data_IF_245013898201
#
_entry.id   IF_245013898201
#
_cell.length_a   1.000
_cell.length_b   1.000
_cell.length_c   1.000
_cell.angle_alpha   90.00
_cell.angle_beta   90.00
_cell.angle_gamma   90.00
#
_symmetry.space_group_name_H-M   'P 1'
#
loop_
_entity.id
_entity.type
_entity.pdbx_description
1 polymer ?
#
# COMPACT_ATOMS: atom_id res chain seq x y z
N UNK A 1 -13.20 -5.30 36.60
CA UNK A 1 -12.45 -7.17 35.28
C UNK A 1 -11.71 -6.09 34.46
N UNK A 2 -10.50 -6.27 34.61
CA UNK A 2 -9.41 -5.74 33.97
C UNK A 2 -9.23 -6.64 32.79
N UNK A 3 -9.59 -6.66 31.65
CA UNK A 3 -9.17 -7.96 30.33
C UNK A 3 -7.55 -7.04 29.86
N UNK A 4 -7.07 -8.23 30.31
CA UNK A 4 -5.77 -7.56 29.78
C UNK A 4 -5.45 -7.99 28.37
N UNK A 5 -5.29 -6.90 27.53
CA UNK A 5 -4.91 -7.24 25.92
C UNK A 5 -3.50 -8.16 25.84
N UNK A 6 -3.93 -9.25 25.32
CA UNK A 6 -2.62 -10.16 25.55
C UNK A 6 -2.00 -9.52 24.02
N UNK A 7 -0.95 -8.92 23.96
CA UNK A 7 0.01 -9.12 22.17
C UNK A 7 -0.76 -9.87 21.65
N UNK A 8 -0.78 -10.08 20.58
CA UNK A 8 -0.91 -11.43 19.68
C UNK A 8 0.63 -11.28 18.67
N UNK A 9 1.33 -12.36 19.52
CA UNK A 9 2.40 -13.22 18.65
C UNK A 9 2.00 -13.30 17.55
N UNK A 10 2.15 -12.38 16.43
CA UNK A 10 2.30 -13.49 15.13
C UNK A 10 3.92 -14.18 15.17
N UNK A 11 3.78 -15.60 15.00
CA UNK A 11 4.54 -16.32 15.03
C UNK A 11 5.02 -16.29 13.30
N UNK A 12 6.13 -15.23 12.91
CA UNK A 12 6.45 -16.16 11.80
C UNK A 12 6.46 -17.55 11.84
N UNK A 13 6.34 -18.02 10.77
CA UNK A 13 6.91 -19.70 10.59
C UNK A 13 8.34 -19.32 10.07
N UNK A 14 9.72 -19.81 10.37
CA UNK A 14 10.92 -19.56 10.14
C UNK A 14 11.68 -19.03 10.86
N UNK A 15 12.78 -19.01 11.24
CA UNK A 15 13.53 -18.70 11.79
C UNK A 15 14.05 -17.53 11.82
N UNK A 16 15.33 -16.62 12.29
CA UNK A 16 16.13 -15.28 12.64
C UNK A 16 16.60 -15.15 10.83
N UNK A 17 16.86 -16.18 9.98
CA UNK A 17 17.04 -15.82 8.61
C UNK A 17 15.75 -15.67 7.75
N UNK A 18 14.94 -16.27 8.13
CA UNK A 18 13.57 -15.89 6.85
C UNK A 18 13.01 -14.36 7.32
N UNK A 19 13.01 -14.03 8.59
CA UNK A 19 12.84 -12.41 9.27
C UNK A 19 13.83 -11.47 8.63
N UNK A 20 15.10 -11.59 8.68
CA UNK A 20 15.92 -11.32 7.46
C UNK A 20 15.71 -11.12 6.33
N UNK A 21 15.18 -11.87 5.40
CA UNK A 21 14.88 -12.37 4.22
C UNK A 21 13.89 -11.27 4.31
N UNK A 22 12.64 -11.49 5.05
CA UNK A 22 12.00 -10.63 4.63
C UNK A 22 11.86 -8.80 4.82
N UNK A 23 12.52 -8.84 5.96
CA UNK A 23 12.92 -7.22 5.97
C UNK A 23 13.51 -6.80 4.31
N UNK A 24 14.66 -7.86 4.39
CA UNK A 24 15.45 -7.72 2.61
C UNK A 24 14.03 -7.08 1.58
N UNK A 25 13.42 -8.00 1.35
CA UNK A 25 12.33 -7.85 0.79
C UNK A 25 11.29 -6.37 1.11
N UNK A 26 10.77 -6.09 2.06
CA UNK A 26 10.08 -5.51 2.80
C UNK A 26 10.98 -3.78 1.76
N UNK A 27 12.11 -3.57 2.33
CA UNK A 27 12.83 -2.51 2.02
C UNK A 27 13.38 -2.25 0.47
N UNK A 28 13.29 -3.27 -0.58
CA UNK A 28 14.18 -3.27 -1.50
C UNK A 28 12.87 -3.54 -2.64
N UNK A 29 12.08 -4.61 -2.52
CA UNK A 29 11.33 -4.88 -3.82
C UNK A 29 10.15 -5.67 -2.97
N UNK A 30 9.01 -4.07 -2.06
CA UNK A 30 7.97 -4.43 -1.62
C UNK A 30 6.81 -5.00 -2.26
N UNK A 31 6.98 -4.61 -3.00
CA UNK A 31 5.88 -5.07 -4.36
C UNK A 31 5.59 -6.72 -4.24
N UNK A 32 6.79 -7.20 -4.13
CA UNK A 32 6.94 -9.00 -3.93
C UNK A 32 5.80 -9.04 -2.61
N UNK A 33 5.46 -8.60 -1.77
CA UNK A 33 4.85 -9.05 -0.97
C UNK A 33 3.28 -9.02 -0.86
N UNK A 34 3.09 -10.17 -0.63
CA UNK A 34 1.12 -9.76 -0.59
C UNK A 34 0.46 -8.99 0.44
N UNK A 35 -0.38 -8.30 0.71
CA UNK A 35 -1.19 -7.19 1.11
C UNK A 35 -0.59 -7.61 2.72
N UNK A 36 -1.37 -8.73 2.53
CA UNK A 36 -1.90 -8.73 4.41
C UNK A 36 -0.18 -9.03 5.08
N UNK A 37 1.04 -9.68 4.13
CA UNK A 37 2.19 -10.11 4.60
C UNK A 37 3.07 -8.88 4.58
N UNK A 38 2.83 -7.74 4.07
CA UNK A 38 3.05 -6.11 4.09
C UNK A 38 2.94 -6.10 5.33
N UNK A 39 1.65 -5.73 5.74
CA UNK A 39 0.99 -5.48 6.89
C UNK A 39 1.10 -6.08 8.15
N UNK A 40 1.79 -7.20 7.94
CA UNK A 40 1.98 -7.82 8.98
C UNK A 40 3.38 -7.63 9.26
N UNK A 41 3.55 -7.60 8.33
CA UNK A 41 5.56 -7.64 8.54
C UNK A 41 5.83 -6.09 9.10
N UNK A 42 4.99 -5.20 8.48
CA UNK A 42 5.11 -3.41 9.28
C UNK A 42 4.75 -3.67 10.34
N UNK A 43 4.18 -4.29 11.01
CA UNK A 43 3.41 -4.11 12.58
C UNK A 43 4.71 -5.05 13.26
N UNK A 44 5.15 -5.84 13.12
CA UNK A 44 5.66 -6.82 13.23
C UNK A 44 7.18 -6.31 14.08
N UNK A 45 7.53 -4.95 13.16
CA UNK A 45 8.73 -4.15 13.05
C UNK A 45 8.21 -2.63 13.96
N UNK A 46 7.38 -2.92 14.22
CA UNK A 46 7.03 -1.32 14.77
C UNK A 46 6.95 -0.24 13.95
N UNK A 47 7.08 -0.10 12.40
CA UNK A 47 6.81 0.93 11.58
C UNK A 47 5.71 1.58 11.53
N UNK A 48 5.94 3.07 11.58
CA UNK A 48 4.53 4.07 11.93
C UNK A 48 4.55 4.23 10.62
N UNK A 49 3.45 5.25 10.10
CA UNK A 49 2.99 5.25 8.69
C UNK A 49 3.83 5.90 8.06
N UNK A 50 4.60 6.94 8.45
CA UNK A 50 5.53 7.98 7.99
C UNK A 50 7.15 7.00 7.71
N UNK A 51 7.34 5.87 8.38
CA UNK A 51 8.48 5.00 7.88
C UNK A 51 7.96 4.19 7.11
N UNK A 52 6.60 3.96 6.28
CA UNK A 52 6.49 2.93 5.63
C UNK A 52 5.86 3.61 3.84
N UNK A 53 5.66 5.17 3.95
CA UNK A 53 4.89 5.43 3.25
C UNK A 53 5.45 5.73 1.58
N UNK A 54 6.52 5.73 1.87
CA UNK A 54 7.54 5.61 0.68
C UNK A 54 7.25 4.03 0.18
N UNK A 55 7.25 3.05 0.88
CA UNK A 55 7.09 2.03 0.23
C UNK A 55 5.77 1.58 -0.07
N UNK A 56 4.86 2.33 0.50
CA UNK A 56 3.34 2.03 -0.20
C UNK A 56 3.69 2.64 -1.69
N UNK A 57 3.65 3.68 -1.83
CA UNK A 57 4.02 4.68 -2.79
C UNK A 57 4.90 3.35 -3.86
N UNK A 58 6.08 3.32 -3.97
CA UNK A 58 6.69 2.31 -4.44
C UNK A 58 5.79 0.58 -4.90
N UNK A 59 5.04 -0.08 -4.09
CA UNK A 59 3.95 -1.08 -4.61
C UNK A 59 2.72 -0.22 -5.07
N UNK A 60 2.58 0.47 -5.21
CA UNK A 60 1.18 1.18 -5.97
C UNK A 60 2.07 1.67 -7.38
N UNK A 61 3.40 2.28 -7.12
CA UNK A 61 3.59 2.08 -8.40
C UNK A 61 4.38 1.17 -9.45
N UNK A 62 4.69 0.01 -8.79
CA UNK A 62 4.98 -1.24 -9.41
C UNK A 62 4.17 -2.75 -9.55
N UNK A 63 2.92 -1.89 -9.00
CA UNK A 63 1.46 -2.87 -9.13
C UNK A 63 0.81 -2.63 -10.57
N UNK A 64 0.36 -3.48 -11.19
CA UNK A 64 -0.41 -4.16 -12.12
C UNK A 64 -1.94 -3.31 -11.63
N UNK A 65 -2.13 -1.41 -12.49
CA UNK A 65 -3.86 -1.63 -12.08
C UNK A 65 -4.47 -2.05 -12.94
N UNK A 66 -5.67 -2.14 -13.19
CA UNK A 66 -6.70 -1.70 -13.83
C UNK A 66 -6.98 -0.96 -14.19
N UNK A 67 -6.91 0.50 -13.59
CA UNK A 67 -6.93 1.98 -14.22
C UNK A 67 -5.92 2.85 -13.98
N UNK A 68 -5.14 3.13 -14.31
CA UNK A 68 -4.00 4.21 -14.31
C UNK A 68 -4.58 5.16 -14.13
N UNK A 69 -5.77 5.72 -13.66
CA UNK A 69 -6.25 6.65 -13.43
C UNK A 69 -6.39 6.54 -11.86
N UNK A 70 -7.19 5.33 -11.05
CA UNK A 70 -7.29 5.71 -9.86
C UNK A 70 -5.38 4.82 -9.11
N UNK A 71 -4.34 4.32 -10.30
CA UNK A 71 -3.73 4.45 -9.60
C UNK A 71 -2.75 5.70 -9.33
N UNK A 72 -3.18 6.71 -9.95
CA UNK A 72 -2.60 8.30 -9.94
C UNK A 72 -3.50 9.30 -8.99
N UNK A 73 -4.59 8.35 -8.75
CA UNK A 73 -5.66 9.13 -7.52
C UNK A 73 -4.57 8.32 -6.46
N UNK A 74 -4.09 7.32 -5.98
CA UNK A 74 -4.00 6.76 -4.94
C UNK A 74 -2.37 7.54 -4.63
N UNK A 75 -1.48 7.61 -5.40
CA UNK A 75 -0.67 8.30 -5.39
C UNK A 75 -0.34 9.44 -5.11
N UNK A 76 -1.26 10.20 -5.55
CA UNK A 76 -1.50 11.69 -5.15
C UNK A 76 -1.86 11.64 -3.67
N UNK A 77 -2.50 11.06 -2.96
CA UNK A 77 -3.20 10.76 -1.89
C UNK A 77 -1.72 10.35 -1.25
N UNK A 78 -0.59 9.86 -1.38
CA UNK A 78 0.29 8.83 -0.64
C UNK A 78 1.42 10.09 -0.84
N UNK A 79 1.11 11.02 -1.91
CA UNK A 79 2.69 12.08 -1.86
C UNK A 79 1.89 13.14 -1.48
N UNK A 80 0.92 12.91 -1.09
CA UNK A 80 -0.14 14.72 -0.10
C UNK A 80 -0.05 16.09 -1.40
N UNK A 81 -0.62 15.46 -2.84
CA UNK A 81 -0.45 16.52 -3.61
C UNK A 81 -1.79 16.94 -3.99
N UNK A 82 -2.66 18.24 -2.88
CA UNK A 82 -3.34 18.16 -3.02
C UNK A 82 -4.71 18.81 -4.16
N UNK A 83 -3.99 19.35 -5.05
CA UNK A 83 -4.04 19.55 -6.42
C UNK A 83 -4.79 18.62 -7.30
N UNK A 84 -3.54 17.52 -7.53
CA UNK A 84 -4.08 16.58 -8.21
C UNK A 84 -5.11 15.72 -7.69
N UNK A 85 -5.10 15.35 -6.30
CA UNK A 85 -6.06 14.89 -5.47
C UNK A 85 -7.30 15.53 -5.95
N UNK A 86 -7.85 16.89 -6.04
CA UNK A 86 -8.71 17.06 -5.93
C UNK A 86 -9.43 17.11 -8.09
N UNK A 87 -8.47 17.00 -8.45
CA UNK A 87 -8.50 16.88 -9.80
C UNK A 87 -9.15 15.73 -10.25
N UNK A 88 -8.52 14.60 -10.02
CA UNK A 88 -8.33 13.00 -10.01
C UNK A 88 -9.60 12.77 -9.84
N UNK A 89 -10.25 12.86 -8.34
CA UNK A 89 -11.10 12.71 -8.16
C UNK A 89 -12.42 13.10 -9.03
N UNK A 90 -12.19 14.63 -9.19
CA UNK A 90 -13.78 15.00 -9.75
C UNK A 90 -13.57 14.17 -11.40
N UNK A 91 -12.14 13.87 -12.00
CA UNK A 91 -12.34 12.74 -13.45
C UNK A 91 -12.98 11.31 -13.30
N UNK A 92 -13.09 10.86 -11.92
CA UNK A 92 -13.50 9.55 -11.25
C UNK A 92 -14.88 9.89 -10.96
N UNK A 93 -15.38 10.83 -10.44
CA UNK A 93 -17.15 11.09 -10.19
C UNK A 93 -17.55 11.20 -11.23
N UNK A 94 -16.85 12.03 -12.57
CA UNK A 94 -17.52 12.38 -13.69
C UNK A 94 -17.80 11.17 -14.16
N UNK A 95 -16.50 10.27 -14.37
CA UNK A 95 -16.56 8.71 -14.81
C UNK A 95 -17.97 8.00 -14.42
N UNK A 96 -17.34 7.76 -13.37
CA UNK A 96 -18.60 6.49 -12.65
C UNK A 96 -20.00 7.04 -12.67
N UNK A 97 -20.23 8.98 -12.92
CA UNK A 97 -21.68 9.33 -12.74
C UNK A 97 -22.24 8.60 -14.44
N UNK A 98 -21.08 8.81 -15.56
CA UNK A 98 -21.39 7.90 -16.90
C UNK A 98 -21.35 7.35 -16.97
N UNK A 99 -20.96 6.09 -16.56
CA UNK A 99 -20.58 4.40 -16.42
C UNK A 99 -20.06 4.18 -17.51
N UNK A 100 -18.81 5.41 -17.72
CA UNK A 100 -17.84 5.02 -18.39
C UNK A 100 -16.63 4.37 -18.26
N UNK A 101 -15.89 3.93 -19.29
CA UNK A 101 -14.55 2.98 -18.70
C UNK A 101 -13.75 4.23 -19.71
N UNK A 102 -12.49 4.51 -18.91
CA UNK A 102 -11.45 4.85 -19.53
C UNK A 102 -10.68 3.52 -20.39
N UNK A 103 -10.67 3.97 -21.38
CA UNK A 103 -9.97 2.85 -22.15
C UNK A 103 -8.06 3.90 -22.40
N UNK A 104 -7.38 3.22 -21.43
CA UNK A 104 -6.08 3.97 -21.64
C UNK A 104 -5.42 3.50 -22.87
N UNK A 105 -5.16 4.63 -23.88
CA UNK A 105 -4.16 4.08 -24.69
C UNK A 105 -3.49 3.93 -24.50
N UNK A 106 -2.75 3.19 -24.54
CA UNK A 106 -0.91 2.82 -24.09
C UNK A 106 0.02 3.55 -24.67
#
# INVERSE_FOLDING_TARGET
>A
MNESRKPSFTVITGGKEELECKKRILFSTPELLEQQEFENLCDSLGLQFVDVEFLIAKRVRNRNYSSRLEQQALLAIIEGRDNDIERLFGILERRNSLSLKVISSS
#
